data_IF_220445977407
#
_entry.id   IF_220445977407
#
_cell.length_a   1.000
_cell.length_b   1.000
_cell.length_c   1.000
_cell.angle_alpha   90.00
_cell.angle_beta   90.00
_cell.angle_gamma   90.00
#
_symmetry.space_group_name_H-M   'P 1'
#
loop_
_entity.id
_entity.type
_entity.pdbx_description
1 polymer ?
#
# COMPACT_ATOMS: atom_id res chain seq x y z
N UNK A 1 55.48 -2.84 -1.56
CA UNK A 1 55.21 -1.60 -0.16
C UNK A 1 54.56 -2.42 0.88
N UNK A 2 55.59 -2.00 2.45
CA UNK A 2 54.64 -2.47 3.40
C UNK A 2 53.39 -1.85 3.83
N UNK A 3 52.41 -3.02 4.43
CA UNK A 3 51.33 -2.73 4.16
C UNK A 3 51.17 -1.74 5.57
N UNK A 4 52.28 -1.01 5.83
CA UNK A 4 51.64 -0.05 7.12
C UNK A 4 51.36 1.13 6.80
N UNK A 5 51.23 1.53 5.80
CA UNK A 5 50.26 3.21 5.11
C UNK A 5 49.29 2.96 3.69
N UNK A 6 48.64 1.36 3.60
CA UNK A 6 47.71 1.50 2.20
C UNK A 6 46.74 1.98 2.50
N UNK A 7 46.02 2.81 3.54
CA UNK A 7 44.89 3.34 3.85
C UNK A 7 45.34 4.60 3.27
N UNK A 8 46.32 5.55 3.33
CA UNK A 8 47.13 6.99 3.56
C UNK A 8 47.49 6.62 1.76
N UNK A 9 47.93 5.32 1.40
CA UNK A 9 48.34 5.58 -0.49
C UNK A 9 47.10 5.65 -1.18
N UNK A 10 45.74 4.75 -0.56
CA UNK A 10 44.57 5.08 -1.42
C UNK A 10 43.89 6.23 -0.94
N UNK A 11 43.87 6.78 0.18
CA UNK A 11 43.08 8.28 0.25
C UNK A 11 43.82 9.37 -0.95
N UNK A 12 45.48 8.90 -0.84
CA UNK A 12 46.42 10.35 -1.57
C UNK A 12 45.86 10.32 -3.03
N UNK A 13 45.84 8.93 -3.41
CA UNK A 13 45.13 8.12 -4.59
C UNK A 13 44.16 8.93 -5.45
N UNK A 14 43.13 8.68 -4.43
CA UNK A 14 41.90 8.90 -4.38
C UNK A 14 41.54 10.58 -5.13
N UNK A 15 42.75 11.62 -4.01
CA UNK A 15 42.40 12.97 -4.21
C UNK A 15 42.90 13.35 -5.48
N UNK A 16 44.05 13.06 -5.93
CA UNK A 16 44.62 13.14 -7.21
C UNK A 16 44.33 12.62 -8.42
N UNK A 17 42.89 11.59 -8.55
CA UNK A 17 42.71 10.95 -9.91
C UNK A 17 41.70 11.96 -10.12
N UNK A 18 41.41 12.79 -11.13
CA UNK A 18 40.90 13.71 -11.64
C UNK A 18 39.59 12.25 -12.73
N UNK A 19 39.58 11.21 -12.91
CA UNK A 19 38.64 10.33 -13.67
C UNK A 19 37.79 10.05 -12.04
N UNK A 20 38.04 10.49 -10.95
CA UNK A 20 37.17 9.64 -10.13
C UNK A 20 36.23 10.89 -9.68
N UNK A 21 35.36 10.75 -9.60
CA UNK A 21 34.15 12.16 -9.48
C UNK A 21 34.44 12.25 -7.86
N UNK A 22 33.65 13.86 -7.53
CA UNK A 22 33.83 14.19 -6.25
C UNK A 22 33.34 13.23 -4.98
N UNK A 23 32.04 12.77 -6.00
CA UNK A 23 31.32 12.19 -4.51
C UNK A 23 32.04 10.54 -4.17
N UNK A 24 32.18 10.11 -5.79
CA UNK A 24 33.01 8.58 -5.52
C UNK A 24 34.24 8.85 -4.58
N UNK A 25 34.66 9.95 -4.69
CA UNK A 25 36.24 10.23 -4.06
C UNK A 25 35.83 10.25 -2.25
N UNK A 26 34.81 10.97 -1.90
CA UNK A 26 34.01 11.10 -0.85
C UNK A 26 33.88 9.37 -0.10
N UNK A 27 32.97 8.67 -1.10
CA UNK A 27 32.61 7.71 -0.42
C UNK A 27 33.96 6.65 -0.42
N UNK A 28 35.02 6.54 -0.91
CA UNK A 28 35.92 6.28 -1.12
C UNK A 28 36.43 6.21 0.72
N UNK A 29 36.63 7.59 0.82
CA UNK A 29 37.16 8.51 2.22
C UNK A 29 36.34 8.08 3.27
N UNK A 30 34.50 7.50 2.80
CA UNK A 30 33.76 7.29 3.80
C UNK A 30 33.89 5.61 4.36
N UNK A 31 34.62 4.81 3.40
CA UNK A 31 34.80 3.32 3.27
C UNK A 31 35.82 3.21 3.80
N UNK A 32 36.70 3.57 4.27
CA UNK A 32 38.18 3.90 5.16
C UNK A 32 38.18 4.73 6.29
N UNK A 33 36.63 4.99 6.58
CA UNK A 33 36.97 6.12 7.67
C UNK A 33 36.59 5.03 8.85
N UNK A 34 37.41 5.31 9.71
CA UNK A 34 37.61 4.47 11.22
C UNK A 34 38.75 3.43 10.96
N UNK A 35 38.78 3.10 9.58
CA UNK A 35 39.60 2.14 9.63
C UNK A 35 40.79 2.14 9.98
N UNK A 36 41.49 0.83 10.56
CA UNK A 36 43.27 0.92 10.77
C UNK A 36 43.83 1.11 9.48
N UNK A 37 45.08 1.78 9.56
CA UNK A 37 45.79 2.22 8.68
C UNK A 37 46.46 1.37 7.67
N UNK A 38 46.85 0.11 8.76
CA UNK A 38 47.46 -1.11 8.15
C UNK A 38 46.22 -2.55 7.35
N UNK A 39 45.14 -1.79 7.43
CA UNK A 39 43.88 -2.19 7.24
C UNK A 39 43.83 -3.42 6.13
N UNK A 40 43.73 -4.36 5.41
CA UNK A 40 43.75 -4.68 4.02
C UNK A 40 42.52 -3.87 3.17
N UNK A 41 42.78 -3.59 2.00
CA UNK A 41 41.54 -3.25 1.18
C UNK A 41 40.51 -4.01 1.20
N UNK A 42 40.30 -5.15 1.59
CA UNK A 42 38.95 -5.72 1.64
C UNK A 42 37.99 -5.50 2.37
N UNK A 43 38.93 -4.72 4.08
CA UNK A 43 37.74 -3.97 4.61
C UNK A 43 37.28 -3.17 4.02
N UNK A 44 37.74 -2.41 3.45
CA UNK A 44 37.32 -1.05 3.08
C UNK A 44 36.00 -1.67 1.90
N UNK A 45 36.46 -2.24 0.66
CA UNK A 45 35.75 -3.19 0.57
C UNK A 45 34.25 -3.59 0.56
N UNK A 46 34.47 -4.92 1.56
CA UNK A 46 33.54 -5.40 2.36
C UNK A 46 32.07 -4.06 2.77
N UNK A 47 32.71 -2.78 3.58
CA UNK A 47 32.17 -1.69 3.72
C UNK A 47 31.20 -1.24 2.61
N UNK A 48 31.66 -0.93 1.56
CA UNK A 48 31.11 -0.54 0.30
C UNK A 48 30.14 -1.62 -0.27
N UNK A 49 30.16 -2.90 0.03
CA UNK A 49 29.37 -3.62 -0.53
C UNK A 49 27.88 -3.47 0.43
N UNK A 50 28.23 -3.61 1.60
CA UNK A 50 26.94 -3.59 2.36
C UNK A 50 26.48 -2.11 2.23
N UNK A 51 27.37 -0.68 2.10
CA UNK A 51 26.50 0.32 2.09
C UNK A 51 25.78 0.26 0.40
N UNK A 52 26.25 -0.69 -0.22
CA UNK A 52 25.06 -0.61 -1.75
C UNK A 52 24.27 -1.77 -1.93
N UNK A 53 23.93 -2.16 -0.62
CA UNK A 53 23.17 -2.96 -0.29
C UNK A 53 22.14 -2.39 0.40
N UNK A 54 22.29 -1.81 1.45
CA UNK A 54 21.25 -1.09 2.15
C UNK A 54 21.03 0.38 1.09
N UNK A 55 21.77 1.17 0.26
CA UNK A 55 21.18 1.88 -0.84
C UNK A 55 19.89 1.46 -1.81
N UNK A 56 20.21 -0.01 -2.22
CA UNK A 56 19.48 -0.97 -3.13
C UNK A 56 18.23 -1.36 -2.51
N UNK A 57 18.02 -1.39 -1.08
CA UNK A 57 17.20 -1.55 -0.22
C UNK A 57 16.11 -0.56 -0.19
N UNK A 58 16.73 0.38 0.53
CA UNK A 58 16.23 1.43 0.30
C UNK A 58 15.49 2.04 -1.07
N UNK A 59 16.09 1.78 -2.40
CA UNK A 59 15.47 1.89 -3.59
C UNK A 59 14.19 1.34 -3.41
N UNK A 60 14.09 -0.08 -3.32
CA UNK A 60 13.42 -1.29 -3.17
C UNK A 60 12.28 -0.51 -2.65
N UNK A 61 12.24 -0.46 -1.30
CA UNK A 61 11.08 0.01 -0.45
C UNK A 61 10.40 1.44 -1.17
N UNK A 62 11.55 2.34 -1.96
CA UNK A 62 10.96 3.28 -2.37
C UNK A 62 9.73 3.26 -3.44
N UNK A 63 10.17 1.98 -4.20
CA UNK A 63 9.46 1.74 -5.23
C UNK A 63 8.18 1.24 -5.18
N UNK A 64 8.10 0.81 -3.53
CA UNK A 64 6.63 0.32 -3.64
C UNK A 64 5.34 1.43 -3.24
N UNK A 65 5.49 2.27 -3.76
CA UNK A 65 4.93 3.69 -3.31
C UNK A 65 3.61 3.59 -4.40
N UNK A 66 2.24 3.56 -3.92
CA UNK A 66 1.32 3.30 -5.54
C UNK A 66 1.05 5.12 -5.92
N UNK A 67 0.43 4.93 -7.20
CA UNK A 67 0.56 5.94 -8.12
C UNK A 67 -0.34 6.66 -7.46
N UNK A 68 -0.44 8.05 -7.32
CA UNK A 68 -1.99 8.57 -7.29
C UNK A 68 -3.26 8.00 -7.61
N UNK A 69 -2.81 8.26 -9.18
CA UNK A 69 -4.63 7.37 -9.29
C UNK A 69 -5.08 6.54 -9.00
N UNK A 70 -3.68 5.55 -8.33
CA UNK A 70 -4.60 4.19 -7.62
C UNK A 70 -5.29 4.16 -6.68
N UNK A 71 -4.21 5.05 -5.81
CA UNK A 71 -5.64 5.73 -4.71
C UNK A 71 -6.38 6.12 -4.58
N UNK A 72 -6.26 7.22 -5.69
CA UNK A 72 -7.64 8.14 -5.95
C UNK A 72 -8.92 7.32 -6.34
N UNK A 73 -8.55 6.15 -7.47
CA UNK A 73 -9.48 4.80 -7.77
C UNK A 73 -10.07 3.99 -7.20
N UNK A 74 -9.32 3.84 -5.73
CA UNK A 74 -9.36 2.90 -4.71
C UNK A 74 -10.32 3.73 -4.05
N UNK A 75 -10.13 4.81 -3.19
CA UNK A 75 -10.81 5.76 -2.56
C UNK A 75 -12.43 6.44 -3.25
N UNK A 76 -12.23 6.46 -4.55
CA UNK A 76 -13.52 6.89 -5.24
C UNK A 76 -14.31 5.35 -5.24
N UNK A 77 -14.22 4.47 -5.39
CA UNK A 77 -14.39 2.96 -5.09
C UNK A 77 -15.10 2.57 -3.93
N UNK A 78 -14.22 2.95 -2.90
CA UNK A 78 -14.97 2.87 -2.01
C UNK A 78 -16.04 3.22 -1.28
N UNK A 79 -15.87 4.90 -1.96
CA UNK A 79 -17.04 5.99 -1.27
C UNK A 79 -18.32 5.56 -2.29
N UNK A 80 -17.95 4.95 -3.61
CA UNK A 80 -19.26 4.58 -4.61
C UNK A 80 -19.77 3.53 -3.87
N UNK A 81 -19.04 2.32 -2.87
CA UNK A 81 -19.53 1.54 -2.53
C UNK A 81 -20.34 1.69 -1.16
N UNK A 82 -19.73 2.37 -0.23
CA UNK A 82 -20.54 2.89 0.83
C UNK A 82 -21.94 3.59 0.45
N UNK A 83 -21.82 4.42 -0.04
CA UNK A 83 -23.21 4.91 -0.72
C UNK A 83 -24.15 3.98 -1.19
N UNK A 84 -23.66 2.87 -2.38
CA UNK A 84 -24.43 2.22 -2.78
C UNK A 84 -25.51 0.80 -1.80
N UNK A 85 -24.21 0.48 -0.56
CA UNK A 85 -24.73 0.10 0.38
C UNK A 85 -25.89 0.97 1.46
N UNK A 86 -25.54 2.00 1.54
CA UNK A 86 -26.59 2.76 2.32
C UNK A 86 -28.10 3.33 1.69
N UNK A 87 -27.86 3.05 0.47
CA UNK A 87 -29.28 3.18 -0.73
C UNK A 87 -29.58 1.39 -0.49
N UNK A 88 -29.20 0.79 -0.76
CA UNK A 88 -29.50 -0.83 -0.16
C UNK A 88 -29.85 -0.87 0.82
N UNK A 89 -29.59 -0.51 1.91
CA UNK A 89 -29.74 -0.71 3.26
C UNK A 89 -31.34 0.15 3.50
N UNK A 90 -31.63 1.35 3.04
CA UNK A 90 -32.68 1.74 2.83
C UNK A 90 -33.90 1.53 2.50
N UNK A 91 -33.25 0.52 0.97
CA UNK A 91 -34.01 -0.13 0.33
C UNK A 91 -34.73 -1.83 1.42
N UNK A 92 -33.93 -2.22 1.57
CA UNK A 92 -34.16 -3.63 2.47
C UNK A 92 -34.83 -3.50 3.91
N UNK A 93 -36.06 -2.75 4.02
CA UNK A 93 -36.62 -3.16 5.36
C UNK A 93 -35.96 -4.05 6.39
N UNK A 94 -36.17 -3.84 7.86
CA UNK A 94 -35.70 -4.78 8.54
C UNK A 94 -37.01 -6.05 8.46
N UNK A 95 -37.96 -5.64 8.30
CA UNK A 95 -39.36 -6.51 8.32
C UNK A 95 -39.21 -7.56 7.19
N UNK A 96 -37.91 -7.03 5.62
CA UNK A 96 -38.24 -7.59 4.87
C UNK A 96 -38.30 -9.24 4.72
N UNK A 97 -37.51 -10.11 5.84
CA UNK A 97 -37.39 -11.32 6.18
C UNK A 97 -38.79 -12.04 6.34
N UNK A 98 -39.33 -11.42 7.25
CA UNK A 98 -40.93 -11.43 7.92
C UNK A 98 -41.88 -11.11 7.16
N UNK A 99 -42.11 -10.51 6.35
CA UNK A 99 -42.70 -10.18 5.02
C UNK A 99 -42.58 -10.70 3.77
N UNK A 100 -41.51 -11.56 3.51
CA UNK A 100 -41.27 -12.54 2.28
C UNK A 100 -41.97 -13.67 2.91
N UNK A 101 -41.36 -14.06 3.71
CA UNK A 101 -42.32 -15.15 4.92
C UNK A 101 -43.64 -15.45 4.93
N UNK A 102 -44.35 -14.22 5.28
CA UNK A 102 -45.95 -14.20 5.22
C UNK A 102 -46.08 -14.28 3.69
N UNK A 103 -45.68 -13.52 3.01
CA UNK A 103 -46.17 -13.75 1.12
C UNK A 103 -46.21 -14.95 0.82
N UNK A 104 -44.94 -15.56 0.90
CA UNK A 104 -44.93 -17.16 0.49
C UNK A 104 -46.19 -18.24 1.08
N UNK A 105 -45.87 -18.09 2.28
CA UNK A 105 -47.01 -18.49 2.98
C UNK A 105 -48.12 -18.61 2.87
N UNK A 106 -48.83 -17.05 2.47
CA UNK A 106 -50.33 -16.44 1.94
C UNK A 106 -50.18 -16.80 0.67
N UNK A 107 -49.40 -16.92 -0.31
CA UNK A 107 -49.75 -17.12 -1.68
C UNK A 107 -50.00 -18.93 -1.95
N UNK A 108 -49.58 -19.90 -0.68
CA UNK A 108 -49.19 -21.33 -0.52
C UNK A 108 -50.60 -21.50 -0.56
N UNK A 109 -51.20 -20.73 0.58
CA UNK A 109 -52.85 -21.04 1.19
C UNK A 109 -53.86 -20.51 0.17
N UNK A 110 -53.43 -19.43 -0.41
CA UNK A 110 -54.64 -19.63 -1.85
C UNK A 110 -54.19 -20.51 -3.10
N UNK A 111 -53.20 -20.63 -2.94
CA UNK A 111 -52.90 -21.91 -4.14
C UNK A 111 -53.99 -23.35 -3.92
N UNK A 112 -54.13 -24.00 -2.29
CA UNK A 112 -54.54 -24.65 -1.96
C UNK A 112 -56.58 -24.35 -1.90
N UNK A 113 -56.75 -22.87 -2.15
CA UNK A 113 -58.25 -23.06 -1.09
C UNK A 113 -59.06 -21.93 -1.84
N UNK A 114 -57.98 -21.33 -2.88
CA UNK A 114 -58.73 -20.63 -3.77
C UNK A 114 -59.27 -19.02 -3.30
N UNK A 115 -60.08 -18.32 -3.79
CA UNK A 115 -60.41 -17.04 -3.56
C UNK A 115 -60.77 -17.04 -1.75
N UNK A 116 -60.35 -16.47 -0.85
CA UNK A 116 -61.02 -16.49 0.10
C UNK A 116 -60.80 -15.16 1.06
N UNK A 117 -61.44 -14.88 1.74
CA UNK A 117 -61.43 -13.77 2.83
C UNK A 117 -60.13 -13.49 3.49
N UNK A 118 -59.82 -12.34 3.87
CA UNK A 118 -58.38 -12.08 4.01
C UNK A 118 -58.46 -12.90 5.70
N UNK A 119 -57.48 -13.29 6.30
CA UNK A 119 -57.68 -13.83 7.34
C UNK A 119 -57.14 -12.91 8.87
N UNK A 120 -56.76 -12.12 8.01
CA UNK A 120 -55.90 -11.12 8.82
C UNK A 120 -56.80 -10.02 8.72
N UNK A 121 -57.36 -9.32 8.28
CA UNK A 121 -58.44 -8.10 8.17
C UNK A 121 -59.68 -7.83 8.27
N UNK A 122 -60.34 -9.27 7.43
CA UNK A 122 -61.56 -9.86 7.49
C UNK A 122 -62.22 -8.56 6.13
N UNK A 123 -61.45 -7.44 5.68
CA UNK A 123 -62.28 -7.04 4.76
C UNK A 123 -61.88 -7.14 3.35
N UNK A 124 -60.78 -7.60 2.77
CA UNK A 124 -60.03 -7.57 1.47
C UNK A 124 -60.18 -9.31 1.02
N UNK A 125 -60.01 -9.75 0.28
CA UNK A 125 -59.85 -11.08 -0.50
C UNK A 125 -58.35 -11.51 -0.64
N UNK A 126 -58.01 -12.54 -0.79
CA UNK A 126 -56.95 -13.00 -1.23
C UNK A 126 -57.26 -13.37 -2.39
N UNK A 127 -57.53 -12.74 -3.42
CA UNK A 127 -58.03 -12.91 -5.32
C UNK A 127 -56.90 -12.96 -5.96
N UNK A 128 -56.79 -12.74 -7.14
CA UNK A 128 -56.21 -13.51 -8.63
C UNK A 128 -55.32 -11.54 -8.51
N UNK A 129 -55.92 -10.94 -8.49
CA UNK A 129 -55.43 -9.65 -8.13
C UNK A 129 -54.26 -9.28 -6.92
N UNK A 130 -54.99 -10.23 -5.79
CA UNK A 130 -54.00 -9.89 -4.69
C UNK A 130 -52.69 -10.76 -4.95
N UNK A 131 -53.27 -11.80 -5.78
CA UNK A 131 -51.82 -13.22 -6.06
C UNK A 131 -50.68 -12.02 -7.02
N UNK A 132 -51.09 -11.41 -7.83
CA UNK A 132 -50.37 -10.55 -8.76
C UNK A 132 -49.17 -9.93 -7.62
N UNK A 133 -50.57 -8.77 -7.53
CA UNK A 133 -49.36 -8.14 -6.44
C UNK A 133 -48.78 -8.79 -5.56
N UNK A 134 -49.10 -10.15 -4.46
CA UNK A 134 -48.20 -10.71 -3.70
C UNK A 134 -47.16 -10.78 -4.14
N UNK A 135 -46.82 -11.37 -5.68
CA UNK A 135 -45.60 -12.13 -6.13
C UNK A 135 -45.11 -10.88 -6.65
N UNK A 136 -45.34 -9.48 -7.09
CA UNK A 136 -44.30 -8.66 -7.51
C UNK A 136 -44.13 -8.14 -6.15
N UNK A 137 -44.35 -7.95 -5.08
CA UNK A 137 -44.42 -7.33 -3.90
C UNK A 137 -43.04 -8.68 -3.51
N UNK A 138 -42.96 -9.68 -3.36
CA UNK A 138 -42.26 -11.27 -3.09
C UNK A 138 -41.40 -10.70 -3.92
N UNK A 139 -41.26 -10.43 -5.45
CA UNK A 139 -40.32 -10.40 -5.97
C UNK A 139 -39.49 -9.42 -5.21
N UNK A 140 -39.73 -7.81 -5.06
CA UNK A 140 -39.31 -7.11 -5.06
C UNK A 140 -38.48 -7.36 -3.66
N UNK A 141 -39.18 -7.70 -2.71
CA UNK A 141 -38.18 -7.67 -1.35
C UNK A 141 -37.13 -8.29 -1.40
N UNK A 142 -36.94 -9.59 -2.41
CA UNK A 142 -36.20 -10.33 -2.71
C UNK A 142 -34.52 -10.02 -3.29
N UNK A 143 -35.21 -9.14 -4.33
CA UNK A 143 -34.16 -8.36 -4.76
C UNK A 143 -33.99 -7.51 -3.93
N UNK A 144 -35.06 -6.52 -3.39
CA UNK A 144 -33.59 -5.46 -2.60
C UNK A 144 -33.15 -6.23 -1.49
N UNK A 145 -33.45 -7.51 -0.90
CA UNK A 145 -32.24 -8.68 -0.10
C UNK A 145 -30.91 -8.65 -0.95
N UNK A 146 -31.47 -9.38 -2.41
CA UNK A 146 -30.17 -9.72 -3.18
C UNK A 146 -29.24 -8.48 -3.32
N UNK A 147 -29.85 -7.36 -3.94
CA UNK A 147 -29.02 -5.93 -4.03
C UNK A 147 -28.02 -5.42 -2.65
N UNK A 148 -28.68 -5.43 -1.34
CA UNK A 148 -27.82 -5.47 0.10
C UNK A 148 -27.20 -6.47 -0.07
N UNK A 149 -26.84 -7.54 0.16
CA UNK A 149 -26.12 -8.59 0.09
C UNK A 149 -24.93 -8.59 -1.20
N UNK A 150 -25.30 -8.02 -2.31
CA UNK A 150 -24.14 -7.61 -3.41
C UNK A 150 -23.24 -6.20 -3.04
N UNK A 151 -24.34 -5.24 -2.80
CA UNK A 151 -23.67 -4.30 -2.09
C UNK A 151 -22.69 -4.05 -0.89
N UNK A 152 -23.12 -4.90 -0.02
CA UNK A 152 -21.83 -5.05 1.24
C UNK A 152 -20.84 -6.23 0.68
N UNK A 153 -21.14 -7.10 0.21
CA UNK A 153 -19.77 -7.40 -0.72
C UNK A 153 -19.03 -6.53 -1.19
N UNK A 154 -19.52 -5.74 -1.86
CA UNK A 154 -19.04 -4.52 -2.95
C UNK A 154 -18.28 -3.72 -2.25
N UNK A 155 -18.89 -3.08 -0.82
CA UNK A 155 -18.18 -2.42 -0.02
C UNK A 155 -16.79 -3.00 0.78
N UNK A 156 -17.25 -4.35 1.41
CA UNK A 156 -16.15 -4.79 1.84
C UNK A 156 -14.83 -5.01 0.72
N UNK A 157 -14.82 -5.55 -0.41
CA UNK A 157 -14.56 -5.64 -1.34
C UNK A 157 -13.48 -4.67 -1.55
N UNK A 158 -13.80 -3.68 -1.94
CA UNK A 158 -13.35 -1.77 -1.80
C UNK A 158 -12.43 -1.49 -0.74
N UNK A 159 -13.06 -2.04 0.14
CA UNK A 159 -12.26 -1.36 1.62
C UNK A 159 -10.88 -2.44 1.54
N UNK A 160 -10.92 -4.01 1.26
CA UNK A 160 -9.91 -4.81 1.51
C UNK A 160 -8.47 -4.14 0.23
N UNK A 161 -9.33 -3.76 -1.43
CA UNK A 161 -7.99 -2.98 -2.17
C UNK A 161 -7.74 -2.06 -1.34
N UNK A 162 -8.46 -1.18 -0.59
CA UNK A 162 -7.54 0.22 -0.14
C UNK A 162 -6.67 0.04 0.84
N UNK A 163 -6.87 -1.23 1.91
CA UNK A 163 -6.20 -1.73 2.68
C UNK A 163 -5.06 -2.55 2.00
N UNK A 164 -4.88 -3.31 0.68
CA UNK A 164 -3.78 -4.18 0.43
C UNK A 164 -2.37 -2.81 -0.27
N UNK A 165 -3.20 -1.70 -1.19
CA UNK A 165 -2.63 -0.61 -1.12
C UNK A 165 -1.72 -0.46 -0.25
N UNK A 166 -2.83 0.23 0.97
CA UNK A 166 -1.69 0.81 2.44
C UNK A 166 -0.35 0.02 2.80
N UNK A 167 -0.52 -1.26 2.56
CA UNK A 167 0.28 -2.87 3.20
C UNK A 167 1.25 -2.88 2.49
N UNK A 168 1.44 -2.39 1.12
CA UNK A 168 1.61 -3.16 -0.04
C UNK A 168 3.35 -1.72 0.51
N UNK A 169 3.26 -1.05 0.77
CA UNK A 169 4.14 0.04 1.36
C UNK A 169 5.00 -0.54 2.26
N UNK A 170 6.45 -0.35 1.86
CA UNK A 170 7.33 -0.82 2.50
C UNK A 170 7.78 0.35 3.43
N UNK A 171 8.17 0.34 4.44
CA UNK A 171 8.90 1.16 5.71
C UNK A 171 10.07 1.03 5.16
N UNK A 172 11.06 2.19 4.62
CA UNK A 172 12.30 2.05 4.49
C UNK A 172 12.96 1.49 5.60
N UNK A 173 14.25 0.82 5.27
CA UNK A 173 15.44 -0.17 6.33
C UNK A 173 15.46 0.52 7.68
N UNK A 174 16.14 0.18 8.54
CA UNK A 174 16.30 0.76 9.89
C UNK A 174 18.09 1.07 9.73
N UNK A 175 18.23 0.99 8.43
CA UNK A 175 19.87 0.99 8.57
C UNK A 175 20.77 2.38 8.53
N UNK A 176 21.85 2.58 9.33
CA UNK A 176 22.66 3.29 9.28
C UNK A 176 23.41 4.05 7.93
N UNK A 177 22.46 4.35 7.05
CA UNK A 177 23.31 5.00 5.82
C UNK A 177 23.04 6.05 5.93
N UNK A 178 23.83 7.15 5.83
CA UNK A 178 23.91 8.03 6.26
C UNK A 178 22.66 9.18 5.31
N UNK A 179 21.72 8.65 5.20
CA UNK A 179 20.33 9.63 4.15
C UNK A 179 20.02 10.10 5.07
N UNK A 180 19.74 11.44 5.14
CA UNK A 180 19.03 12.23 5.56
C UNK A 180 17.66 12.28 5.40
N UNK A 181 16.91 11.96 4.08
CA UNK A 181 15.73 11.67 3.50
C UNK A 181 15.17 10.12 4.37
N UNK A 182 15.85 9.18 4.58
CA UNK A 182 15.36 8.09 5.46
C UNK A 182 14.34 8.60 6.79
N UNK A 183 14.91 9.34 7.45
CA UNK A 183 13.90 9.68 8.56
C UNK A 183 12.62 10.18 8.17
N UNK A 184 12.80 11.25 7.16
CA UNK A 184 11.60 11.74 6.56
C UNK A 184 10.69 11.08 6.25
N UNK A 185 11.40 9.79 5.60
CA UNK A 185 10.35 8.74 4.65
C UNK A 185 9.82 7.92 6.03
N UNK A 186 10.52 7.77 6.70
CA UNK A 186 9.93 6.56 7.59
C UNK A 186 8.73 7.90 8.29
N UNK A 187 8.76 8.78 8.84
CA UNK A 187 8.00 9.52 9.35
C UNK A 187 6.69 9.72 8.54
N UNK A 188 6.79 9.95 6.93
CA UNK A 188 5.30 9.42 6.44
C UNK A 188 5.04 8.41 6.01
N UNK A 189 6.06 7.30 6.09
CA UNK A 189 5.14 6.02 6.65
C UNK A 189 4.41 5.68 7.47
N UNK A 190 4.96 5.93 8.56
CA UNK A 190 4.07 5.62 10.10
C UNK A 190 2.88 6.88 10.59
N UNK A 191 2.89 7.58 9.27
CA UNK A 191 1.69 8.54 9.14
C UNK A 191 0.80 8.07 8.52
N UNK A 192 1.07 7.34 6.86
CA UNK A 192 0.60 7.00 6.23
C UNK A 192 -0.10 5.24 6.71
N UNK A 193 0.78 4.42 7.32
CA UNK A 193 0.49 2.89 7.45
C UNK A 193 -0.62 2.72 8.43
N UNK A 194 -1.02 3.52 9.85
CA UNK A 194 -2.48 3.21 10.40
C UNK A 194 -3.58 3.11 9.52
N UNK A 195 -4.34 2.00 10.14
CA UNK A 195 -5.59 1.88 9.18
C UNK A 195 -6.82 2.10 10.32
N UNK A 196 -7.56 2.92 10.16
CA UNK A 196 -8.66 3.22 10.92
C UNK A 196 -9.75 1.90 10.67
N UNK A 197 -10.07 1.73 11.87
CA UNK A 197 -11.39 0.37 11.75
C UNK A 197 -12.48 0.15 11.30
N UNK A 198 -12.91 1.41 11.31
CA UNK A 198 -14.88 1.42 11.74
C UNK A 198 -15.29 2.84 10.86
N UNK A 199 -14.43 3.52 10.18
CA UNK A 199 -15.38 4.83 9.14
C UNK A 199 -14.22 4.58 8.05
N UNK A 200 -14.60 4.37 7.03
CA UNK A 200 -14.26 3.95 5.15
C UNK A 200 -14.23 5.36 4.58
N UNK A 201 -14.93 6.52 5.08
CA UNK A 201 -15.12 7.71 4.61
C UNK A 201 -13.71 8.72 4.77
N UNK A 202 -13.60 8.39 6.28
CA UNK A 202 -12.50 8.71 7.06
C UNK A 202 -11.19 8.30 6.56
N UNK A 203 -11.16 7.37 6.50
CA UNK A 203 -9.93 6.10 5.81
C UNK A 203 -9.75 6.67 4.26
N UNK A 204 -11.19 6.95 3.40
CA UNK A 204 -10.85 7.28 1.97
C UNK A 204 -9.65 9.44 2.13
N UNK A 205 -10.59 9.88 2.99
CA UNK A 205 -10.45 11.14 3.36
C UNK A 205 -8.80 11.65 3.55
N UNK A 206 -8.37 10.21 4.40
CA UNK A 206 -6.90 10.19 4.98
C UNK A 206 -5.90 10.02 4.02
N UNK A 207 -6.31 9.13 3.28
CA UNK A 207 -5.31 8.44 2.44
C UNK A 207 -5.29 9.51 1.26
N UNK A 208 -5.95 10.32 1.08
CA UNK A 208 -5.70 11.40 -0.40
C UNK A 208 -5.09 12.19 0.19
N UNK A 209 -5.04 12.79 2.13
CA UNK A 209 -4.66 13.74 2.56
C UNK A 209 -3.33 13.50 2.61
N UNK A 210 -2.93 12.23 3.32
CA UNK A 210 -1.18 11.65 3.30
C UNK A 210 -0.22 11.49 2.39
N UNK A 211 -0.92 10.90 1.11
CA UNK A 211 -0.40 9.98 0.43
C UNK A 211 0.89 11.27 -0.59
N UNK A 212 0.41 12.67 -0.64
CA UNK A 212 1.31 13.33 -1.01
C UNK A 212 2.49 13.51 0.13
N UNK A 213 2.38 14.14 0.50
CA UNK A 213 3.53 13.79 1.75
C UNK A 213 4.29 12.43 1.82
N UNK A 214 3.65 11.52 1.68
CA UNK A 214 4.08 9.90 1.33
C UNK A 214 5.25 9.99 -0.17
N UNK A 215 4.68 10.42 -1.11
CA UNK A 215 5.06 10.01 -2.18
C UNK A 215 6.00 11.15 -2.18
N UNK A 216 6.07 12.35 -1.67
CA UNK A 216 7.13 13.68 -1.87
C UNK A 216 8.56 12.79 -0.89
N UNK A 217 8.27 12.01 0.15
CA UNK A 217 9.42 11.96 0.75
C UNK A 217 10.19 10.89 0.43
N UNK A 218 9.33 9.66 -0.39
CA UNK A 218 9.72 8.48 -0.50
C UNK A 218 10.36 8.70 -1.99
N UNK A 219 10.15 9.95 -2.70
CA UNK A 219 10.86 10.47 -3.88
C UNK A 219 12.21 11.08 -3.32
N UNK A 220 12.03 11.77 -2.94
CA UNK A 220 13.41 12.21 -2.13
C UNK A 220 14.70 11.17 -1.46
N UNK A 221 13.44 9.55 -1.19
CA UNK A 221 15.13 8.76 -0.75
C UNK A 221 15.27 8.14 -1.70
N UNK A 222 14.25 8.05 -2.96
CA UNK A 222 14.33 7.66 -4.23
C UNK A 222 16.02 8.13 -5.02
N UNK A 223 15.81 9.21 -5.10
CA UNK A 223 16.94 10.46 -5.37
C UNK A 223 18.20 10.37 -4.91
N UNK A 224 18.08 10.48 -3.61
CA UNK A 224 19.42 10.33 -2.71
C UNK A 224 19.87 8.97 -2.89
N UNK A 225 19.03 7.99 -2.45
CA UNK A 225 19.84 6.60 -2.55
C UNK A 225 20.40 6.44 -3.80
N UNK A 226 19.79 6.45 -4.88
CA UNK A 226 19.88 6.24 -6.71
C UNK A 226 21.61 7.18 -6.65
N UNK A 227 21.22 8.68 -6.28
CA UNK A 227 22.88 8.90 -6.37
C UNK A 227 23.82 9.29 -6.01
N UNK A 228 23.47 8.68 -4.39
CA UNK A 228 24.69 7.81 -3.37
C UNK A 228 25.09 6.02 -3.95
N UNK A 229 24.26 5.91 -4.35
CA UNK A 229 24.32 4.47 -5.29
C UNK A 229 25.10 4.42 -6.46
N UNK A 230 25.13 5.20 -6.94
CA UNK A 230 26.06 5.33 -8.18
C UNK A 230 27.32 5.78 -7.74
N UNK A 231 27.48 6.67 -6.54
CA UNK A 231 28.96 7.17 -6.11
C UNK A 231 29.61 5.71 -5.86
N UNK A 232 29.09 5.17 -5.06
CA UNK A 232 29.42 4.02 -3.95
C UNK A 232 29.76 2.60 -5.41
N UNK A 233 29.31 2.83 -6.78
CA UNK A 233 29.39 2.09 -7.84
C UNK A 233 30.65 2.08 -8.43
N UNK A 234 31.49 3.80 -8.65
CA UNK A 234 32.37 4.28 -9.21
C UNK A 234 33.21 4.39 -8.10
N UNK A 235 33.12 4.26 -7.23
CA UNK A 235 34.42 4.29 -5.77
C UNK A 235 34.83 2.83 -5.77
N UNK A 236 33.90 1.63 -6.03
CA UNK A 236 34.39 0.24 -5.89
C UNK A 236 34.94 -0.34 -6.92
N UNK A 237 34.34 0.20 -8.51
CA UNK A 237 35.12 0.18 -9.51
C UNK A 237 36.57 0.25 -9.44
N UNK A 238 37.02 1.99 -9.28
CA UNK A 238 38.13 2.58 -8.90
C UNK A 238 38.90 1.33 -7.78
N UNK A 239 38.37 1.06 -7.29
CA UNK A 239 38.99 0.38 -5.42
C UNK A 239 39.68 -1.03 -6.47
N UNK A 240 38.70 -1.76 -7.02
CA UNK A 240 38.94 -2.97 -7.57
C UNK A 240 39.98 -2.94 -9.16
N UNK A 241 39.71 -1.68 -9.39
CA UNK A 241 41.33 -1.27 -10.70
C UNK A 241 42.25 -0.86 -9.71
N UNK A 242 42.63 -0.51 -8.57
CA UNK A 242 43.66 -0.33 -7.90
C UNK A 242 44.07 -1.78 -7.56
N UNK A 243 43.42 -2.65 -7.30
CA UNK A 243 44.14 -3.76 -5.95
C UNK A 243 44.81 -4.83 -7.07
N UNK A 244 44.91 -5.09 -8.21
CA UNK A 244 46.29 -5.75 -9.00
C UNK A 244 47.59 -4.76 -8.86
N UNK A 245 47.28 -3.06 -8.72
CA UNK A 245 48.50 -2.03 -8.47
C UNK A 245 49.12 -1.95 -6.96
N UNK A 246 48.36 -2.71 -6.21
CA UNK A 246 48.89 -2.64 -5.01
C UNK A 246 49.71 -3.86 -4.11
N UNK A 247 49.40 -5.31 -5.11
CA UNK A 247 49.55 -6.60 -4.79
C UNK A 247 51.04 -6.84 -5.55
N UNK A 248 52.04 -6.13 -6.05
CA UNK A 248 53.83 -6.14 -6.53
C UNK A 248 54.24 -4.97 -5.58
#
# INVERSE_FOLDING_TARGET
MTDEHLRDAVLHRARDDDALGDRARQVVSEAWRDVPTDAPLTVAMARLDAEIDALSAHRTAAATVPDAGEIESACAALLSAVAAQGDAERAADALSADRVQFLETSLEFHDRHGTQPCPVCAKGSLDDEWVVWARAALTAERDAASALRVARSGAHRARQALISLVRAVDAPPPEEVTLTAVAAARLAHQSFSPLPTDDDTALASRLVRELPALRDAYAALEQAAAAKLEAAREAKDWLQALAPTLGD
#
